data_IF_542139860029
#
_entry.id   IF_542139860029
#
_cell.length_a   1.000
_cell.length_b   1.000
_cell.length_c   1.000
_cell.angle_alpha   90.00
_cell.angle_beta   90.00
_cell.angle_gamma   90.00
#
_symmetry.space_group_name_H-M   'P 1'
#
loop_
_entity.id
_entity.type
_entity.pdbx_description
1 polymer ?
#
# COMPACT_ATOMS: atom_id res chain seq x y z
N UNK A 1 -13.58 -36.57 -22.91
CA UNK A 1 -13.39 -35.85 -21.94
C UNK A 1 -11.69 -35.17 -21.19
N UNK A 2 -12.04 -34.25 -22.03
CA UNK A 2 -10.43 -33.35 -22.08
C UNK A 2 -10.69 -32.18 -22.30
N UNK A 3 -11.74 -31.46 -22.81
CA UNK A 3 -12.24 -30.42 -22.74
C UNK A 3 -12.88 -29.75 -21.94
N UNK A 4 -13.14 -30.04 -20.49
CA UNK A 4 -13.51 -29.46 -19.93
C UNK A 4 -12.46 -29.12 -18.37
N UNK A 5 -11.47 -29.61 -18.68
CA UNK A 5 -10.10 -29.51 -17.87
C UNK A 5 -9.22 -28.06 -17.91
N UNK A 6 -9.33 -27.98 -19.38
CA UNK A 6 -8.64 -26.61 -20.24
C UNK A 6 -9.29 -25.89 -19.47
N UNK A 7 -10.64 -25.20 -19.38
CA UNK A 7 -11.56 -24.73 -19.68
C UNK A 7 -11.71 -23.73 -17.78
N UNK A 8 -11.17 -24.69 -17.08
CA UNK A 8 -11.25 -24.58 -15.57
C UNK A 8 -9.65 -23.32 -15.33
N UNK A 9 -8.65 -23.89 -15.90
CA UNK A 9 -7.10 -23.76 -16.04
C UNK A 9 -7.32 -22.58 -16.71
N UNK A 10 -8.07 -21.99 -17.26
CA UNK A 10 -8.01 -20.55 -18.21
C UNK A 10 -8.39 -19.82 -17.24
N UNK A 11 -9.91 -20.24 -16.80
CA UNK A 11 -10.53 -19.17 -15.85
C UNK A 11 -9.89 -18.96 -14.38
N UNK A 12 -9.24 -19.91 -13.84
CA UNK A 12 -8.41 -19.56 -12.68
C UNK A 12 -7.43 -18.35 -12.94
N UNK A 13 -6.85 -18.80 -14.22
CA UNK A 13 -5.52 -17.53 -14.84
C UNK A 13 -6.31 -16.48 -14.91
N UNK A 14 -7.52 -16.16 -15.33
CA UNK A 14 -8.06 -15.08 -16.21
C UNK A 14 -8.39 -14.38 -14.58
N UNK A 15 -8.78 -14.91 -13.51
CA UNK A 15 -9.13 -14.65 -12.26
C UNK A 15 -8.05 -14.13 -11.29
N UNK A 16 -6.74 -14.79 -11.75
CA UNK A 16 -5.30 -14.66 -11.29
C UNK A 16 -4.94 -13.48 -11.75
N UNK A 17 -5.20 -12.97 -13.45
CA UNK A 17 -5.01 -12.05 -13.89
C UNK A 17 -5.69 -10.79 -13.39
N UNK A 18 -7.25 -10.70 -13.41
CA UNK A 18 -8.38 -9.76 -12.66
C UNK A 18 -7.01 -9.42 -11.35
N UNK A 19 -6.35 -10.00 -10.37
CA UNK A 19 -5.81 -9.98 -8.91
C UNK A 19 -4.70 -8.83 -9.10
N UNK A 20 -4.21 -9.05 -10.65
CA UNK A 20 -3.09 -8.14 -10.91
C UNK A 20 -3.13 -6.90 -11.14
N UNK A 21 -4.40 -6.33 -11.57
CA UNK A 21 -4.44 -4.99 -11.99
C UNK A 21 -4.90 -3.85 -10.82
N UNK A 22 -4.87 -4.29 -9.79
CA UNK A 22 -4.89 -3.07 -8.79
C UNK A 22 -3.61 -2.61 -8.27
N UNK A 23 -3.90 -1.57 -9.18
CA UNK A 23 -2.64 -0.50 -9.17
C UNK A 23 -2.41 0.56 -8.12
N UNK A 24 -1.57 0.95 -7.74
CA UNK A 24 -1.19 2.40 -6.77
C UNK A 24 -2.07 2.16 -5.30
N UNK A 25 -1.53 1.47 -3.99
CA UNK A 25 -1.45 1.35 -2.61
C UNK A 25 -0.15 1.78 -2.25
N UNK A 26 0.37 3.23 -1.55
CA UNK A 26 1.43 2.36 -0.88
C UNK A 26 1.62 1.45 -0.01
N UNK A 27 2.85 0.75 0.46
CA UNK A 27 3.12 -0.64 0.63
C UNK A 27 3.13 -0.41 2.24
N UNK A 28 1.79 -0.40 3.27
CA UNK A 28 1.95 -0.44 4.35
C UNK A 28 1.28 -1.91 4.63
N UNK A 29 1.65 -3.02 3.94
CA UNK A 29 1.48 -4.32 4.10
C UNK A 29 2.43 -5.06 5.03
N UNK A 30 2.20 -5.32 5.83
CA UNK A 30 2.93 -6.34 7.12
C UNK A 30 3.29 -7.45 7.34
N UNK A 31 3.54 -8.16 6.54
CA UNK A 31 3.92 -9.36 6.51
C UNK A 31 4.78 -10.28 6.98
N UNK A 32 5.32 -9.54 7.28
CA UNK A 32 6.91 -10.05 8.07
C UNK A 32 7.00 -9.82 9.77
N UNK A 33 7.97 -11.13 9.73
CA UNK A 33 8.51 -11.23 11.45
C UNK A 33 9.03 -10.96 11.92
N UNK A 34 9.61 -11.06 12.97
CA UNK A 34 10.72 -10.33 13.85
C UNK A 34 12.06 -11.28 13.18
N UNK A 35 12.18 -12.26 12.53
CA UNK A 35 13.49 -13.14 12.07
C UNK A 35 14.04 -12.84 10.81
N UNK A 36 15.00 -12.25 10.53
CA UNK A 36 15.53 -11.77 9.17
C UNK A 36 15.70 -13.64 8.51
N UNK A 37 15.62 -13.35 7.17
CA UNK A 37 16.01 -13.93 6.68
C UNK A 37 17.82 -14.74 7.09
N UNK A 38 17.75 -15.97 7.15
CA UNK A 38 19.09 -16.52 7.36
C UNK A 38 19.78 -16.08 6.42
N UNK A 39 21.60 -15.97 6.46
CA UNK A 39 22.37 -15.39 5.47
C UNK A 39 22.33 -16.71 3.99
N UNK A 40 22.35 -16.21 2.85
CA UNK A 40 22.96 -17.18 1.84
C UNK A 40 21.44 -17.61 1.40
N UNK A 41 20.25 -17.24 2.18
CA UNK A 41 19.14 -17.99 2.01
C UNK A 41 17.87 -16.95 1.50
N UNK A 42 17.01 -17.36 1.04
CA UNK A 42 15.98 -16.55 -0.22
C UNK A 42 14.66 -16.41 0.29
N UNK A 43 13.74 -15.45 0.33
CA UNK A 43 12.42 -15.49 0.96
C UNK A 43 11.89 -15.01 0.01
N UNK A 44 10.77 -15.46 -0.93
CA UNK A 44 10.14 -14.86 -1.58
C UNK A 44 8.33 -15.36 -1.34
N UNK A 45 7.54 -14.39 -2.14
CA UNK A 45 6.13 -14.40 -1.92
C UNK A 45 5.01 -13.38 -2.57
N UNK A 46 3.73 -13.40 -2.14
CA UNK A 46 3.65 -12.68 -2.85
C UNK A 46 2.57 -12.29 -1.64
N UNK A 47 1.45 -11.02 -1.74
CA UNK A 47 0.62 -10.51 -0.87
C UNK A 47 -0.95 -10.07 -1.73
N UNK A 48 -2.02 -10.24 -0.51
CA UNK A 48 -3.30 -9.69 -1.66
C UNK A 48 -3.35 -8.73 0.08
N UNK A 49 -4.24 -7.62 -0.04
CA UNK A 49 -4.56 -6.54 0.81
C UNK A 49 -5.55 -5.92 0.41
N UNK A 50 -6.38 -5.30 1.00
CA UNK A 50 -7.75 -4.62 0.54
C UNK A 50 -7.68 -3.36 1.48
N UNK A 51 -7.44 -2.05 1.53
CA UNK A 51 -7.26 -0.98 2.05
C UNK A 51 -8.84 -0.69 2.60
N UNK A 52 -8.73 0.01 3.86
CA UNK A 52 -9.98 0.31 4.03
C UNK A 52 -9.85 2.02 5.01
N UNK A 53 -9.93 2.49 4.05
CA UNK A 53 -9.59 4.30 4.69
C UNK A 53 -10.51 5.04 5.22
N UNK A 54 -10.75 5.22 6.38
CA UNK A 54 -12.11 5.96 6.90
C UNK A 54 -12.03 7.30 6.21
N UNK A 55 -10.83 7.94 6.05
CA UNK A 55 -10.82 9.50 5.23
C UNK A 55 -11.38 9.34 3.90
N UNK A 56 -11.09 8.04 3.17
CA UNK A 56 -11.48 8.91 2.17
C UNK A 56 -12.91 8.04 1.39
N UNK A 57 -13.40 6.77 2.15
CA UNK A 57 -14.97 6.74 2.50
C UNK A 57 -15.64 7.69 3.17
N UNK A 58 -15.36 8.31 3.80
CA UNK A 58 -16.25 9.20 4.34
C UNK A 58 -15.92 10.76 3.27
N UNK A 59 -15.09 10.73 2.03
CA UNK A 59 -15.05 11.52 1.38
C UNK A 59 -15.06 10.95 -0.36
N UNK A 60 -15.55 9.81 -0.61
CA UNK A 60 -15.81 9.47 -2.17
C UNK A 60 -17.42 8.85 -1.88
N UNK A 61 -18.66 9.48 -1.29
CA UNK A 61 -19.48 9.06 -1.00
C UNK A 61 -20.38 9.11 -2.38
N UNK A 62 -21.83 8.54 -2.67
CA UNK A 62 -22.63 8.90 -3.60
C UNK A 62 -22.86 10.23 -4.55
N UNK A 63 -22.70 10.82 -3.17
CA UNK A 63 -23.55 12.32 -3.67
C UNK A 63 -22.13 13.05 -4.01
N UNK A 64 -20.67 12.45 -4.29
CA UNK A 64 -19.80 12.83 -4.51
C UNK A 64 -20.05 12.53 -6.29
N UNK A 65 -20.26 11.19 -6.84
CA UNK A 65 -20.50 10.79 -8.03
C UNK A 65 -21.29 11.60 -8.52
N UNK A 66 -22.47 11.46 -7.69
CA UNK A 66 -23.74 12.30 -9.07
C UNK A 66 -23.31 13.54 -9.18
N UNK A 67 -22.31 14.09 -8.43
CA UNK A 67 -21.52 15.83 -8.73
C UNK A 67 -20.70 15.50 -9.65
N UNK A 68 -19.65 14.71 -9.82
CA UNK A 68 -18.98 14.49 -10.68
C UNK A 68 -19.48 14.36 -12.14
N UNK A 69 -20.56 13.38 -12.16
CA UNK A 69 -21.52 13.11 -13.56
C UNK A 69 -22.43 14.69 -13.79
N UNK A 70 -22.96 15.54 -12.68
CA UNK A 70 -23.38 16.33 -13.19
C UNK A 70 -22.38 17.50 -13.95
N UNK A 71 -21.56 17.78 -13.30
CA UNK A 71 -20.75 18.76 -13.58
C UNK A 71 -20.02 18.50 -14.90
N UNK A 72 -19.71 16.97 -15.11
CA UNK A 72 -19.25 16.56 -16.81
C UNK A 72 -19.99 16.87 -17.99
N UNK A 73 -21.34 16.87 -17.41
CA UNK A 73 -22.83 17.18 -18.90
C UNK A 73 -22.65 18.52 -19.04
N UNK A 74 -21.70 19.54 -18.06
CA UNK A 74 -21.99 20.89 -18.63
C UNK A 74 -20.67 21.61 -19.44
N UNK A 75 -20.42 22.02 -20.39
CA UNK A 75 -19.24 22.46 -21.29
C UNK A 75 -18.94 23.38 -20.50
N UNK A 76 -18.93 23.89 -19.52
CA UNK A 76 -18.75 25.15 -18.72
C UNK A 76 -19.05 24.94 -17.61
N UNK A 77 -18.09 24.66 -16.70
CA UNK A 77 -18.35 25.01 -15.25
C UNK A 77 -17.92 26.01 -14.58
N UNK A 78 -19.01 27.20 -13.81
CA UNK A 78 -18.88 27.85 -13.34
C UNK A 78 -18.76 27.95 -11.68
N UNK A 79 -17.88 28.31 -11.05
CA UNK A 79 -17.12 28.03 -9.94
C UNK A 79 -17.92 29.02 -9.18
N UNK A 80 -18.47 29.78 -9.54
CA UNK A 80 -19.51 30.64 -8.53
C UNK A 80 -20.51 30.01 -8.15
N UNK A 81 -21.04 29.49 -8.86
CA UNK A 81 -22.02 28.83 -8.83
C UNK A 81 -22.10 27.09 -8.63
N UNK A 82 -21.08 26.68 -9.01
CA UNK A 82 -20.53 25.01 -8.72
C UNK A 82 -19.51 24.93 -7.68
N UNK A 83 -18.70 25.49 -7.18
CA UNK A 83 -17.36 25.65 -5.93
C UNK A 83 -17.79 25.04 -5.11
N UNK A 84 -18.69 24.67 -4.24
CA UNK A 84 -19.30 23.44 -3.91
C UNK A 84 -18.85 22.17 -4.10
N UNK A 85 -19.18 22.16 -4.99
CA UNK A 85 -19.21 20.78 -5.81
C UNK A 85 -17.63 20.31 -6.42
N UNK A 86 -17.40 21.45 -6.93
CA UNK A 86 -15.63 21.44 -7.83
C UNK A 86 -14.58 20.75 -5.93
N UNK A 87 -14.98 21.73 -5.35
CA UNK A 87 -13.99 21.41 -3.76
C UNK A 87 -14.35 20.13 -3.34
N UNK A 88 -15.52 19.41 -3.35
CA UNK A 88 -15.94 18.09 -3.04
C UNK A 88 -15.30 17.26 -3.91
N UNK A 89 -15.12 17.56 -5.16
CA UNK A 89 -14.26 16.40 -6.24
C UNK A 89 -12.58 16.80 -6.10
N UNK A 90 -12.30 17.95 -5.48
CA UNK A 90 -10.91 18.12 -5.80
C UNK A 90 -10.38 17.49 -4.31
N UNK A 91 -11.29 17.60 -2.78
CA UNK A 91 -11.20 16.58 -2.16
C UNK A 91 -10.96 15.23 -2.12
N UNK A 92 -12.01 14.80 -2.57
CA UNK A 92 -12.37 13.32 -3.43
C UNK A 92 -11.08 12.87 -4.07
N UNK A 93 -10.30 13.54 -5.19
CA UNK A 93 -9.30 13.03 -5.73
C UNK A 93 -7.86 13.18 -4.99
N UNK A 94 -8.11 14.00 -3.90
CA UNK A 94 -7.22 14.01 -3.29
C UNK A 94 -7.16 12.93 -2.20
N UNK A 95 -8.02 12.93 -1.45
CA UNK A 95 -8.66 11.60 -0.17
C UNK A 95 -7.88 10.25 -1.21
N UNK A 96 -8.64 10.19 -1.90
CA UNK A 96 -8.02 8.64 -3.04
C UNK A 96 -6.70 8.50 -3.49
N UNK A 97 -6.18 9.65 -4.18
CA UNK A 97 -4.61 9.46 -4.29
C UNK A 97 -3.62 8.94 -2.69
N UNK A 98 -3.98 9.57 -1.70
CA UNK A 98 -3.67 9.64 -0.31
C UNK A 98 -4.09 8.17 0.11
N UNK A 99 -4.64 7.52 0.01
CA UNK A 99 -5.31 6.55 0.20
C UNK A 99 -6.65 5.60 -0.13
N UNK A 100 -6.27 5.18 -1.29
CA UNK A 100 -7.41 4.84 -2.34
C UNK A 100 -8.10 3.20 -1.45
N UNK A 101 -9.38 3.38 -1.74
CA UNK A 101 -10.05 1.80 -0.97
C UNK A 101 -10.66 1.15 -1.83
N UNK A 102 -9.20 0.63 -2.53
CA UNK A 102 -9.06 -1.02 -2.97
C UNK A 102 -8.46 -1.75 -3.04
N UNK A 103 -8.50 -3.17 -3.86
CA UNK A 103 -7.34 -3.89 -3.22
C UNK A 103 -6.06 -3.69 -3.84
N UNK A 104 -5.22 -4.54 -2.88
CA UNK A 104 -3.87 -4.70 -3.63
C UNK A 104 -3.17 -5.74 -3.87
N UNK A 105 -1.97 -6.30 -4.66
CA UNK A 105 -1.39 -7.56 -4.64
C UNK A 105 0.17 -6.70 -4.72
N UNK A 106 0.83 -7.76 -3.98
CA UNK A 106 2.48 -7.37 -4.16
C UNK A 106 3.39 -8.54 -4.07
N UNK A 107 4.20 -8.24 -5.07
CA UNK A 107 5.22 -9.61 -5.16
C UNK A 107 6.60 -8.87 -4.66
N UNK A 108 7.02 -10.28 -3.99
CA UNK A 108 8.23 -9.99 -2.71
C UNK A 108 9.37 -10.73 -3.27
N UNK A 109 10.69 -10.22 -2.96
CA UNK A 109 12.00 -11.09 -2.85
C UNK A 109 12.86 -10.72 -1.85
N UNK A 110 12.81 -11.48 -1.07
CA UNK A 110 14.25 -11.16 0.49
C UNK A 110 15.77 -11.92 0.03
N UNK A 111 16.50 -11.74 0.58
CA UNK A 111 18.01 -12.08 0.50
C UNK A 111 18.69 -11.61 1.97
N UNK A 112 19.07 -12.64 2.89
CA UNK A 112 19.62 -12.90 3.89
C UNK A 112 21.06 -12.24 3.46
N UNK A 113 21.91 -11.09 3.89
CA UNK A 113 22.87 -10.86 2.94
C UNK A 113 24.61 -10.78 3.96
N UNK A 114 23.94 -10.81 5.29
CA UNK A 114 25.16 -11.21 6.05
C UNK A 114 23.87 -11.51 7.40
N UNK A 115 25.14 -12.33 8.85
CA UNK A 115 24.08 -12.26 9.99
C UNK A 115 23.36 -11.40 10.25
N UNK A 116 22.26 -11.37 10.92
CA UNK A 116 21.03 -10.57 11.42
C UNK A 116 20.66 -9.11 10.38
N UNK A 117 20.97 -9.28 9.08
CA UNK A 117 20.63 -8.54 7.86
C UNK A 117 19.91 -9.20 6.71
N UNK A 118 19.11 -8.68 6.35
CA UNK A 118 18.07 -8.75 4.79
C UNK A 118 18.10 -7.85 3.99
N UNK A 119 17.99 -7.84 2.81
CA UNK A 119 17.69 -6.91 2.11
C UNK A 119 16.31 -7.53 1.36
N UNK A 120 15.05 -6.56 1.08
CA UNK A 120 14.17 -7.20 0.19
C UNK A 120 13.71 -5.63 -1.07
N UNK A 121 13.06 -6.66 -1.68
CA UNK A 121 12.62 -6.03 -3.49
C UNK A 121 11.08 -6.45 -3.13
N UNK A 122 10.31 -5.48 -3.29
CA UNK A 122 8.87 -5.93 -3.46
C UNK A 122 8.16 -4.87 -4.27
N UNK A 123 7.58 -5.72 -5.13
CA UNK A 123 6.71 -5.09 -6.67
C UNK A 123 5.12 -4.84 -6.29
N UNK A 124 4.41 -3.92 -6.16
CA UNK A 124 3.30 -3.30 -5.72
C UNK A 124 2.71 -3.13 -7.00
N UNK A 125 2.08 -3.59 -8.19
CA UNK A 125 1.53 -3.43 -9.22
C UNK A 125 1.54 -1.68 -9.34
N UNK A 126 3.18 -0.99 -9.91
CA UNK A 126 3.06 0.51 -10.30
C UNK A 126 3.94 0.68 -8.58
N UNK A 127 4.33 0.15 -7.85
CA UNK A 127 5.04 0.88 -6.89
C UNK A 127 6.48 0.01 -6.76
N UNK A 128 7.64 0.63 -6.87
CA UNK A 128 8.67 0.01 -6.48
C UNK A 128 9.29 -0.13 -4.52
N UNK A 129 9.38 -0.94 -4.27
CA UNK A 129 9.55 -1.07 -2.91
C UNK A 129 11.06 -1.61 -2.74
N UNK A 130 11.88 -1.12 -2.08
CA UNK A 130 13.31 -1.83 -1.49
C UNK A 130 13.48 -1.95 0.05
N UNK A 131 13.69 -2.74 0.53
CA UNK A 131 14.11 -2.53 2.68
C UNK A 131 14.94 -3.74 2.27
N UNK A 132 15.40 -3.13 3.57
CA UNK A 132 16.02 -4.18 4.51
C UNK A 132 16.02 -3.65 5.87
N UNK A 133 16.12 -4.99 6.85
CA UNK A 133 15.77 -5.52 8.05
C UNK A 133 17.03 -5.74 9.20
N UNK A 134 17.05 -5.12 9.86
CA UNK A 134 18.47 -5.50 10.97
C UNK A 134 17.67 -6.54 12.43
N UNK A 135 18.06 -7.88 12.59
CA UNK A 135 17.46 -7.93 13.84
C UNK A 135 18.38 -8.51 14.80
N UNK A 136 17.90 -7.42 16.08
CA UNK A 136 18.49 -7.49 17.06
C UNK A 136 18.42 -8.14 18.14
N UNK A 137 17.15 -8.98 17.80
CA UNK A 137 16.93 -10.31 18.89
C UNK A 137 16.70 -11.55 18.55
N UNK A 138 17.05 -12.09 19.21
CA UNK A 138 16.88 -13.68 18.95
C UNK A 138 17.97 -14.44 18.01
N UNK A 139 18.19 -15.67 17.68
CA UNK A 139 19.42 -16.24 16.82
C UNK A 139 19.12 -16.14 15.70
N UNK A 140 20.47 -16.65 14.86
CA UNK A 140 20.63 -16.61 13.66
C UNK A 140 20.86 -18.00 12.68
N UNK A 141 19.88 -19.00 13.63
CA UNK A 141 19.87 -20.46 13.04
C UNK A 141 18.81 -20.17 11.60
N UNK A 142 18.28 -21.96 11.66
CA UNK A 142 17.70 -22.30 10.55
C UNK A 142 17.05 -23.35 10.68
N UNK A 143 15.61 -23.65 10.53
CA UNK A 143 15.21 -24.94 10.96
C UNK A 143 15.55 -26.20 10.74
N UNK A 144 16.56 -26.39 10.02
CA UNK A 144 17.48 -27.35 9.76
C UNK A 144 18.79 -27.09 10.24
N UNK A 145 19.02 -26.53 11.12
CA UNK A 145 19.87 -26.19 12.24
C UNK A 145 19.91 -25.47 13.02
N UNK A 146 19.08 -25.06 14.14
CA UNK A 146 18.22 -24.26 15.25
C UNK A 146 19.72 -23.81 16.16
N UNK A 147 19.15 -22.46 15.96
CA UNK A 147 20.35 -21.88 17.41
C UNK A 147 20.16 -21.88 18.49
N UNK A 148 19.11 -22.12 18.40
CA UNK A 148 18.33 -22.25 20.20
C UNK A 148 17.28 -22.80 20.02
N UNK A 149 16.37 -22.71 21.57
CA UNK A 149 14.59 -23.63 21.51
C UNK A 149 14.29 -23.46 20.87
N UNK A 150 12.92 -24.13 20.48
CA UNK A 150 11.39 -23.72 20.41
C UNK A 150 10.87 -22.73 20.87
N UNK A 151 9.82 -22.06 20.00
CA UNK A 151 9.63 -20.72 21.43
C UNK A 151 10.57 -19.69 21.33
N UNK A 152 11.39 -19.28 20.79
CA UNK A 152 12.12 -18.11 20.55
C UNK A 152 11.48 -16.93 20.64
N UNK A 153 11.93 -15.60 20.75
CA UNK A 153 11.92 -14.40 20.72
C UNK A 153 12.49 -13.75 19.57
N UNK A 154 12.08 -13.09 18.61
CA UNK A 154 12.66 -13.15 17.64
C UNK A 154 12.50 -11.30 17.36
N UNK A 155 13.13 -9.98 16.95
CA UNK A 155 12.93 -8.71 16.80
C UNK A 155 13.67 -8.00 16.16
N UNK A 156 13.59 -7.07 15.36
CA UNK A 156 13.91 -6.39 13.90
C UNK A 156 13.39 -4.83 13.99
N UNK A 157 14.63 -4.48 13.25
CA UNK A 157 14.47 -2.83 12.97
C UNK A 157 14.58 -2.90 11.79
N UNK A 158 13.42 -1.98 10.77
CA UNK A 158 13.41 -2.16 8.89
C UNK A 158 13.61 -0.73 8.81
N UNK A 159 13.98 -0.62 7.41
CA UNK A 159 14.00 0.44 6.48
C UNK A 159 13.31 -0.13 5.20
N UNK A 160 12.40 0.86 4.84
CA UNK A 160 11.51 0.63 3.67
C UNK A 160 11.52 1.96 2.51
N UNK A 161 12.26 2.18 1.38
CA UNK A 161 11.85 3.06 0.31
C UNK A 161 10.72 2.71 -0.45
N UNK A 162 9.78 3.58 -0.90
CA UNK A 162 8.85 3.17 -1.78
C UNK A 162 8.41 4.74 -2.77
N UNK A 163 8.86 4.03 -4.35
CA UNK A 163 8.46 5.14 -4.82
C UNK A 163 7.52 4.99 -6.39
N UNK A 164 6.08 5.47 -6.69
CA UNK A 164 4.97 5.39 -7.07
C UNK A 164 4.61 6.85 -7.62
N UNK A 165 4.23 6.72 -8.99
CA UNK A 165 3.52 7.88 -9.53
C UNK A 165 2.01 7.39 -9.59
N UNK A 166 1.24 8.36 -8.74
CA UNK A 166 -0.20 8.45 -8.18
C UNK A 166 -0.65 9.11 -9.57
N UNK A 167 -1.30 7.67 -10.43
CA UNK A 167 -2.32 8.32 -11.15
C UNK A 167 -3.48 8.03 -10.45
N UNK A 168 -4.81 8.36 -10.43
CA UNK A 168 -6.04 8.19 -10.29
C UNK A 168 -6.34 6.80 -11.06
N UNK A 169 -6.74 5.81 -10.26
CA UNK A 169 -7.44 4.40 -11.02
C UNK A 169 -8.32 4.35 -11.86
N UNK A 170 -8.41 3.90 -13.09
CA UNK A 170 -9.13 4.28 -13.98
C UNK A 170 -10.99 4.06 -13.57
N UNK A 171 -11.29 4.53 -12.88
CA UNK A 171 -12.76 3.86 -12.39
C UNK A 171 -13.72 5.15 -12.85
N UNK A 172 -14.84 4.48 -13.02
CA UNK A 172 -15.89 5.57 -13.98
C UNK A 172 -15.78 6.85 -13.27
N UNK A 173 -16.40 6.84 -11.96
CA UNK A 173 -16.40 8.47 -11.61
C UNK A 173 -14.67 8.80 -10.95
N UNK A 174 -13.67 8.06 -10.91
CA UNK A 174 -12.57 9.27 -11.06
C UNK A 174 -12.44 9.48 -12.22
N UNK A 175 -11.89 8.42 -13.50
CA UNK A 175 -11.90 9.03 -14.68
C UNK A 175 -12.81 10.49 -15.05
N UNK A 176 -13.78 10.60 -14.57
CA UNK A 176 -14.18 11.67 -14.21
C UNK A 176 -14.06 12.76 -14.01
N UNK A 177 -13.50 12.74 -12.78
CA UNK A 177 -13.08 13.77 -11.95
C UNK A 177 -11.67 13.81 -12.64
N UNK A 178 -10.86 12.97 -13.28
CA UNK A 178 -9.62 13.15 -13.97
C UNK A 178 -9.83 14.04 -15.09
N UNK A 179 -10.86 13.58 -15.71
CA UNK A 179 -11.24 14.68 -16.96
C UNK A 179 -11.50 16.08 -16.55
N UNK A 180 -12.07 16.25 -15.23
CA UNK A 180 -12.72 17.73 -14.74
C UNK A 180 -11.43 18.45 -14.68
N UNK A 181 -10.83 17.88 -13.57
CA UNK A 181 -9.38 18.48 -12.84
C UNK A 181 -7.78 18.34 -13.41
N UNK A 182 -7.50 17.26 -14.10
CA UNK A 182 -6.66 17.21 -14.74
C UNK A 182 -5.29 16.97 -13.45
N UNK A 183 -6.29 15.54 -12.59
CA UNK A 183 -5.51 15.40 -11.53
C UNK A 183 -3.73 14.78 -11.38
N UNK A 184 -2.91 15.37 -11.27
CA UNK A 184 -1.75 14.77 -11.20
C UNK A 184 -1.15 14.25 -9.95
N UNK A 185 -0.76 13.54 -9.46
CA UNK A 185 0.11 13.18 -8.39
C UNK A 185 1.59 12.21 -8.32
N UNK A 186 2.92 12.19 -7.77
CA UNK A 186 3.52 11.80 -7.62
C UNK A 186 4.36 11.83 -5.92
N UNK A 187 4.51 10.04 -5.46
CA UNK A 187 4.34 9.93 -4.08
C UNK A 187 5.81 8.99 -3.96
N UNK A 188 6.32 9.30 -2.95
CA UNK A 188 7.60 8.67 -2.19
C UNK A 188 7.07 8.27 -1.00
N UNK A 189 7.45 7.12 -0.50
CA UNK A 189 7.17 7.22 0.92
C UNK A 189 8.31 5.88 1.98
N UNK A 190 9.14 6.36 2.99
CA UNK A 190 9.78 6.34 3.55
C UNK A 190 8.70 5.40 4.85
N UNK A 191 9.17 4.13 5.37
CA UNK A 191 9.04 3.62 6.23
C UNK A 191 9.91 2.78 7.38
N UNK A 192 9.58 3.02 8.31
CA UNK A 192 11.03 2.56 9.53
C UNK A 192 9.63 1.30 10.45
N UNK A 193 9.48 -0.06 10.11
CA UNK A 193 8.87 -0.91 10.81
C UNK A 193 9.93 -1.72 12.08
N UNK A 194 9.36 -1.62 13.67
CA UNK A 194 10.08 -2.22 14.42
C UNK A 194 9.18 -3.22 14.70
N UNK A 195 9.30 -4.35 14.55
CA UNK A 195 9.13 -5.90 14.57
C UNK A 195 9.30 -6.91 15.17
N UNK A 196 8.31 -7.87 16.28
CA UNK A 196 9.12 -8.49 16.95
C UNK A 196 8.02 -9.70 16.61
N UNK A 197 8.58 -11.46 17.02
CA UNK A 197 7.72 -11.99 16.07
C UNK A 197 8.21 -13.63 17.87
N UNK A 198 7.01 -14.37 18.07
CA UNK A 198 7.31 -15.30 18.79
C UNK A 198 6.91 -16.77 18.09
N UNK A 199 8.19 -17.57 17.62
CA UNK A 199 8.27 -18.60 17.32
C UNK A 199 7.17 -19.55 17.69
N UNK A 200 7.10 -20.30 16.39
CA UNK A 200 6.19 -21.82 16.70
C UNK A 200 7.29 -22.96 15.99
N UNK A 201 7.68 -23.93 17.20
CA UNK A 201 8.98 -24.50 17.02
C UNK A 201 10.51 -23.62 16.55
N UNK A 202 11.08 -24.38 16.38
CA UNK A 202 12.61 -23.85 16.45
C UNK A 202 12.55 -23.21 14.68
N UNK A 203 13.12 -22.02 15.27
CA UNK A 203 13.29 -20.72 14.10
C UNK A 203 12.46 -20.71 13.16
N UNK A 204 10.97 -20.35 13.47
CA UNK A 204 9.87 -20.37 12.53
C UNK A 204 9.71 -21.50 11.87
N UNK A 205 10.05 -22.63 12.23
CA UNK A 205 9.72 -23.67 11.19
C UNK A 205 8.34 -23.87 11.20
N UNK A 206 7.76 -23.72 12.03
CA UNK A 206 5.91 -24.10 11.50
C UNK A 206 5.27 -22.99 11.51
N UNK A 207 5.76 -21.66 12.07
CA UNK A 207 5.60 -20.68 11.64
C UNK A 207 5.76 -19.52 13.06
N UNK A 208 4.82 -18.28 13.28
CA UNK A 208 4.95 -17.58 14.37
C UNK A 208 3.80 -16.18 14.18
N UNK A 209 3.89 -15.64 15.50
CA UNK A 209 2.76 -14.68 15.46
C UNK A 209 3.68 -13.73 15.81
N UNK A 210 3.33 -12.52 14.65
CA UNK A 210 4.47 -11.38 14.77
C UNK A 210 3.49 -9.86 14.82
N UNK A 211 4.05 -8.96 15.65
CA UNK A 211 3.34 -7.79 15.77
C UNK A 211 4.86 -6.17 16.06
N UNK A 212 3.75 -5.54 15.76
CA UNK A 212 4.94 -4.30 15.94
C UNK A 212 4.29 -2.71 15.65
N UNK A 213 4.64 -1.81 15.51
CA UNK A 213 4.93 -0.52 15.12
C UNK A 213 5.04 -0.11 13.79
N UNK A 214 4.86 1.23 13.12
CA UNK A 214 5.45 1.34 12.08
C UNK A 214 5.24 2.87 11.88
N UNK A 215 6.33 3.59 11.89
CA UNK A 215 6.63 4.97 11.10
C UNK A 215 6.70 5.12 9.60
N UNK A 216 5.69 5.65 9.38
CA UNK A 216 6.00 6.29 7.91
C UNK A 216 5.99 7.69 7.52
N UNK A 217 6.65 8.08 6.51
CA UNK A 217 6.70 9.44 6.15
C UNK A 217 6.56 9.49 4.83
N UNK A 218 5.58 10.18 3.74
CA UNK A 218 5.20 10.35 2.85
C UNK A 218 5.49 11.69 2.05
N UNK A 219 6.35 12.09 1.46
CA UNK A 219 6.49 13.27 0.23
C UNK A 219 5.41 12.86 -0.89
N UNK A 220 4.63 13.75 -0.78
CA UNK A 220 3.56 13.91 -1.88
C UNK A 220 3.78 15.12 -2.45
N UNK A 221 4.06 15.42 -4.32
CA UNK A 221 3.38 16.07 -5.30
C UNK A 221 2.37 15.86 -5.93
N UNK A 222 1.60 17.12 -5.38
CA UNK A 222 0.29 17.16 -6.05
C UNK A 222 -0.45 18.42 -7.16
N UNK A 223 -1.18 18.51 -8.27
CA UNK A 223 -1.32 19.30 -8.65
C UNK A 223 -2.74 19.18 -9.65
N UNK A 224 -2.94 20.61 -9.95
CA UNK A 224 -4.62 20.51 -10.72
C UNK A 224 -4.72 21.12 -12.00
N UNK A 225 -4.71 20.69 -13.23
CA UNK A 225 -4.92 21.51 -14.29
C UNK A 225 -5.89 21.54 -15.30
N UNK A 226 -7.37 22.67 -14.36
CA UNK A 226 -8.64 22.36 -14.91
C UNK A 226 -8.47 23.16 -16.27
N UNK A 227 -10.04 22.22 -17.33
CA UNK A 227 -9.59 22.76 -18.99
C UNK A 227 -11.17 24.05 -18.59
N UNK A 228 -12.01 23.22 -18.12
CA UNK A 228 -13.35 23.97 -18.29
C UNK A 228 -13.85 24.27 -16.94
N UNK A 229 -13.32 24.58 -15.89
CA UNK A 229 -13.68 25.03 -14.70
C UNK A 229 -13.21 26.79 -14.60
N UNK A 230 -14.24 27.87 -14.69
CA UNK A 230 -14.05 28.89 -14.67
C UNK A 230 -14.69 29.99 -13.76
N UNK A 231 -13.81 31.25 -13.51
CA UNK A 231 -14.58 31.94 -12.25
C UNK A 231 -14.54 33.49 -12.51
N UNK A 232 -15.56 34.05 -12.90
CA UNK A 232 -15.91 35.44 -13.71
C UNK A 232 -15.71 35.27 -15.14
N UNK A 233 -16.35 34.32 -16.04
CA UNK A 233 -15.90 34.39 -17.70
C UNK A 233 -14.76 34.18 -17.74
N UNK A 234 -13.52 33.98 -16.55
CA UNK A 234 -12.00 33.62 -16.92
C UNK A 234 -11.87 31.85 -16.67
N UNK A 235 -10.82 31.89 -16.96
CA UNK A 235 -10.30 30.10 -16.77
C UNK A 235 -9.71 30.02 -15.68
N UNK A 236 -10.44 29.20 -14.16
CA UNK A 236 -9.51 28.95 -13.15
C UNK A 236 -7.96 29.02 -13.03
N UNK A 237 -7.43 29.35 -12.78
CA UNK A 237 -5.65 29.70 -12.43
C UNK A 237 -5.43 27.90 -12.03
N UNK A 238 -4.47 27.13 -12.78
CA UNK A 238 -4.14 25.55 -12.44
C UNK A 238 -3.31 25.67 -11.39
N UNK A 239 -3.39 24.62 -10.22
CA UNK A 239 -2.69 24.72 -9.06
C UNK A 239 -1.64 24.04 -9.72
N UNK A 240 -0.24 24.60 -9.36
CA UNK A 240 0.92 23.60 -10.07
C UNK A 240 1.41 22.47 -8.97
N UNK A 241 2.52 22.05 -9.35
CA UNK A 241 2.76 21.10 -8.77
C UNK A 241 3.26 20.99 -7.19
N UNK A 242 2.56 21.25 -6.09
CA UNK A 242 2.95 21.10 -4.91
C UNK A 242 3.55 20.55 -4.01
N UNK A 243 4.51 20.60 -3.47
CA UNK A 243 4.91 19.74 -2.52
C UNK A 243 4.05 19.88 -0.99
N UNK A 244 3.51 18.87 -0.78
CA UNK A 244 3.28 18.04 0.62
C UNK A 244 3.67 16.76 1.13
N UNK A 245 4.51 16.84 2.81
CA UNK A 245 4.14 15.88 3.29
C UNK A 245 3.69 15.47 4.51
N UNK A 246 3.72 14.62 5.12
CA UNK A 246 3.12 13.83 6.13
C UNK A 246 3.77 12.89 7.05
N UNK A 247 3.44 12.14 7.73
CA UNK A 247 3.86 11.23 8.57
C UNK A 247 2.26 10.57 9.45
N UNK A 248 3.03 9.07 9.29
CA UNK A 248 1.84 8.00 9.73
C UNK A 248 2.47 7.40 10.90
N UNK A 249 1.52 7.09 11.40
CA UNK A 249 1.85 6.08 12.68
C UNK A 249 0.78 4.69 12.44
N UNK A 250 1.63 3.34 12.59
CA UNK A 250 0.92 2.00 12.21
C UNK A 250 1.01 1.19 13.06
N UNK A 251 0.97 0.41 13.79
CA UNK A 251 0.36 -0.88 14.47
C UNK A 251 0.10 -1.95 13.47
N UNK A 252 0.50 -3.54 13.72
CA UNK A 252 0.45 -4.67 13.20
C UNK A 252 0.21 -5.76 13.73
N UNK A 253 -0.73 -6.88 13.24
CA UNK A 253 -0.02 -8.45 13.89
C UNK A 253 -0.82 -8.82 12.46
N UNK A 254 0.46 -10.09 12.46
CA UNK A 254 0.47 -11.20 11.93
C UNK A 254 0.67 -12.57 12.27
N UNK A 255 0.10 -13.50 11.49
CA UNK A 255 0.59 -14.65 11.86
C UNK A 255 0.64 -15.81 10.87
N UNK A 256 2.15 -16.14 11.01
CA UNK A 256 2.89 -17.09 9.97
C UNK A 256 2.19 -18.34 10.20
N UNK A 257 1.66 -19.34 9.50
CA UNK A 257 1.23 -20.85 9.75
C UNK A 257 1.79 -21.37 8.51
N UNK A 258 2.58 -22.88 8.53
CA UNK A 258 3.12 -23.45 7.19
C UNK A 258 3.83 -24.40 8.16
N UNK A 259 4.73 -24.86 7.37
CA UNK A 259 5.66 -25.75 7.58
C UNK A 259 7.28 -25.88 6.74
N UNK A 260 8.26 -25.15 7.46
CA UNK A 260 9.34 -24.96 6.48
C UNK A 260 10.25 -24.27 5.78
N UNK A 261 9.27 -24.55 4.46
CA UNK A 261 9.59 -24.13 2.81
C UNK A 261 7.98 -23.01 2.73
N UNK A 262 7.12 -23.30 2.65
CA UNK A 262 5.34 -22.44 2.45
C UNK A 262 5.04 -22.65 3.90
N UNK A 263 4.07 -21.09 3.67
CA UNK A 263 4.01 -20.47 5.03
C UNK A 263 2.48 -19.62 4.56
N UNK A 264 1.74 -19.29 4.85
CA UNK A 264 0.61 -18.66 4.67
C UNK A 264 0.45 -17.49 5.85
N UNK A 265 0.18 -16.39 5.35
CA UNK A 265 0.42 -15.17 6.27
C UNK A 265 -0.74 -13.90 6.45
N UNK A 266 -1.70 -14.59 7.30
CA UNK A 266 -2.90 -13.39 7.59
C UNK A 266 -1.96 -12.35 7.96
N UNK A 267 -2.68 -11.12 7.83
CA UNK A 267 -2.04 -10.16 8.76
C UNK A 267 -3.49 -9.08 8.32
N UNK A 268 -3.16 -7.99 9.70
CA UNK A 268 -4.38 -6.70 9.86
C UNK A 268 -3.11 -5.73 10.62
N UNK A 269 -3.11 -4.64 9.00
CA UNK A 269 -2.48 -3.69 9.87
C UNK A 269 -3.23 -2.39 10.29
N UNK A 270 -2.91 -0.86 10.78
CA UNK A 270 -3.80 0.11 11.14
C UNK A 270 -2.81 0.62 11.16
N UNK A 271 -3.15 2.18 10.25
CA UNK A 271 -2.63 3.43 10.25
C UNK A 271 -3.11 4.62 10.75
N UNK A 272 -2.99 5.32 11.54
CA UNK A 272 -3.40 6.88 11.64
C UNK A 272 -2.46 7.82 10.83
N UNK A 273 -2.83 8.46 10.08
CA UNK A 273 -2.35 9.07 9.04
C UNK A 273 -2.64 10.61 9.39
N UNK A 274 -1.94 11.62 9.28
CA UNK A 274 -2.35 13.08 9.62
C UNK A 274 -1.76 13.94 8.13
N UNK A 275 -2.50 13.48 6.86
CA UNK A 275 -2.30 14.06 5.71
C UNK A 275 -1.65 15.22 5.58
N UNK A 276 -2.11 16.09 6.49
CA UNK A 276 -2.14 17.79 6.51
C UNK A 276 -2.96 18.28 6.00
N UNK A 277 -2.90 19.50 5.68
CA UNK A 277 -3.51 20.63 4.54
C UNK A 277 -3.11 20.61 3.30
N UNK A 278 -3.74 20.57 2.28
CA UNK A 278 -3.92 21.14 0.46
C UNK A 278 -4.45 21.87 0.11
N UNK A 279 -3.78 22.50 -0.67
CA UNK A 279 -4.49 23.80 -1.55
C UNK A 279 -5.13 23.08 -2.03
N UNK A 280 -6.70 23.57 -2.70
CA UNK A 280 -7.27 23.64 -3.43
C UNK A 280 -7.13 25.03 -4.45
N UNK A 281 -7.88 24.25 -5.80
CA UNK A 281 -8.27 25.55 -6.77
C UNK A 281 -8.94 26.88 -5.97
N UNK A 282 -8.42 27.97 -6.41
CA UNK A 282 -9.31 28.98 -5.66
C UNK A 282 -8.30 29.50 -4.61
N UNK A 283 -7.03 29.21 -3.86
CA UNK A 283 -6.41 29.59 -3.06
C UNK A 283 -6.99 28.71 -1.66
N UNK A 284 -8.78 27.69 -1.88
CA UNK A 284 -9.21 27.04 -0.83
C UNK A 284 -8.23 25.91 0.13
N UNK A 285 -7.93 25.61 0.88
CA UNK A 285 -7.54 24.58 1.58
C UNK A 285 -8.75 23.56 2.14
N UNK A 286 -7.91 22.37 2.47
CA UNK A 286 -8.75 21.44 3.04
C UNK A 286 -7.47 20.60 3.60
N UNK A 287 -8.28 20.00 5.04
CA UNK A 287 -7.38 19.00 6.11
C UNK A 287 -7.89 17.65 5.79
N UNK A 288 -6.96 16.88 5.63
CA UNK A 288 -7.33 15.64 5.39
C UNK A 288 -6.83 14.67 6.58
N UNK A 289 -7.51 13.78 7.49
CA UNK A 289 -6.98 12.72 8.35
C UNK A 289 -7.75 11.47 8.68
N UNK A 290 -7.26 10.61 9.01
CA UNK A 290 -8.15 9.06 9.00
C UNK A 290 -7.41 7.77 9.49
N UNK A 291 -8.19 6.99 10.00
CA UNK A 291 -7.49 5.49 9.83
C UNK A 291 -8.12 5.04 8.91
N UNK A 292 -6.75 3.91 8.95
CA UNK A 292 -7.00 2.95 7.46
C UNK A 292 -6.45 1.08 8.09
N UNK A 293 -7.35 0.85 7.85
CA UNK A 293 -7.26 -0.61 8.30
C UNK A 293 -7.05 -1.53 7.04
N UNK A 294 -5.89 -2.30 7.32
CA UNK A 294 -5.49 -3.41 6.36
C UNK A 294 -5.18 -4.54 6.42
N UNK A 295 -6.64 -5.75 6.16
CA UNK A 295 -6.59 -6.50 6.20
C UNK A 295 -5.54 -7.28 4.60
N UNK A 296 -4.99 -8.44 5.16
CA UNK A 296 -4.45 -9.38 3.72
C UNK A 296 -3.73 -10.55 4.18
N UNK A 297 -3.38 -11.25 3.39
CA UNK A 297 -3.12 -12.40 3.07
C UNK A 297 -2.06 -12.51 2.38
N UNK A 298 -0.94 -13.33 2.65
CA UNK A 298 0.55 -13.52 1.90
C UNK A 298 0.45 -15.07 1.68
N UNK A 299 1.12 -15.28 0.83
CA UNK A 299 2.08 -16.94 0.71
C UNK A 299 3.34 -16.51 0.92
N UNK A 300 4.35 -16.86 1.43
CA UNK A 300 5.76 -16.90 1.75
C UNK A 300 6.24 -18.17 1.21
N UNK A 301 7.87 -17.97 0.90
CA UNK A 301 8.15 -19.25 0.41
C UNK A 301 9.97 -19.01 0.65
N UNK A 302 10.38 -19.90 1.65
CA UNK A 302 11.71 -20.04 2.06
C UNK A 302 12.37 -20.59 0.83
N UNK A 303 13.45 -20.29 0.70
CA UNK A 303 14.21 -21.22 -0.34
C UNK A 303 15.68 -21.25 0.46
N UNK A 304 16.02 -22.61 1.24
CA UNK A 304 17.60 -22.88 1.72
C UNK A 304 18.00 -22.77 0.87
N UNK A 305 19.55 -22.42 0.79
CA UNK A 305 20.56 -22.72 -0.11
C UNK A 305 21.71 -23.81 0.77
N UNK A 306 21.74 -25.01 -0.20
CA UNK A 306 22.66 -26.18 0.35
C UNK A 306 24.24 -25.96 -0.04
N UNK A 307 24.38 -24.63 0.91
CA UNK A 307 25.50 -24.27 0.65
C UNK A 307 26.12 -23.07 2.46
N UNK A 308 26.13 -24.00 3.31
CA UNK A 308 26.52 -23.35 4.41
C UNK A 308 27.00 -24.68 5.43
#
# INVERSE_FOLDING_TARGET
MTRHFFLRSAQALLAAATLLTSACTAPRLMTMSGKVTPKGEFKAGGNLAFNVPTSTIGKTGSAVKEAAEQLLSQEKVDYGTSGELVDKLQIAALAYALDPVQPSSDLYVRYGVIDRLDVGYKYAFGSHVFDAMYQFLGTTGTPERPGGAAGGMYGSIGLQFATQRAKLPDLPFLDNINSLLQFTANRNDLMVPLVFSHSFGPEEEIGAISYGVVYAHTFLRYGFEPRNIYTNNQLIPSLPLGKQDFSSYGAFLNAKLGFRYAYVVPALALYYQNYGQYQLLNNKTTKLSGITFIPSIGLQFRIPTGRR
#
